data_IF_509682382225
#
_entry.id   IF_509682382225
#
_cell.length_a   1.000
_cell.length_b   1.000
_cell.length_c   1.000
_cell.angle_alpha   90.00
_cell.angle_beta   90.00
_cell.angle_gamma   90.00
#
_symmetry.space_group_name_H-M   'P 1'
#
loop_
_entity.id
_entity.type
_entity.pdbx_description
1 polymer ?
#
# COMPACT_ATOMS: atom_id res chain seq x y z
N UNK A 1 9.09 15.64 -1.75
CA UNK A 1 8.52 15.16 -2.83
C UNK A 1 7.99 13.88 -3.23
N UNK A 2 7.01 13.54 -4.18
CA UNK A 2 6.24 12.93 -4.26
C UNK A 2 7.08 11.35 -4.68
N UNK A 3 6.56 10.23 -3.78
CA UNK A 3 7.25 8.39 -4.22
C UNK A 3 7.00 8.21 -5.77
N UNK A 4 7.93 7.84 -6.80
CA UNK A 4 8.17 7.11 -7.37
C UNK A 4 7.72 6.13 -7.72
N UNK A 5 6.61 5.27 -8.00
CA UNK A 5 6.27 3.75 -8.39
C UNK A 5 7.63 2.79 -9.07
N UNK A 6 7.88 1.87 -8.97
CA UNK A 6 8.75 1.16 -9.34
C UNK A 6 8.27 0.12 -10.28
N UNK A 7 9.43 -0.76 -10.77
CA UNK A 7 8.41 -1.88 -11.86
C UNK A 7 8.82 -2.97 -11.11
N UNK A 8 9.26 -3.12 -9.34
CA UNK A 8 9.05 -4.27 -8.72
C UNK A 8 8.30 -4.69 -8.58
N UNK A 9 7.68 -6.22 -8.61
CA UNK A 9 6.42 -7.06 -8.13
C UNK A 9 6.34 -6.19 -6.98
N UNK A 10 4.78 -6.76 -6.49
CA UNK A 10 4.97 -6.61 -4.90
C UNK A 10 4.60 -8.41 -4.58
N UNK A 11 4.41 -8.10 -2.80
CA UNK A 11 5.33 -9.87 -2.47
C UNK A 11 4.20 -9.66 -1.18
N UNK A 12 3.52 -10.57 -1.78
CA UNK A 12 2.37 -10.96 -0.01
C UNK A 12 3.13 -11.22 1.24
N UNK A 13 3.38 -10.61 1.84
CA UNK A 13 3.70 -10.89 3.42
C UNK A 13 2.71 -11.45 4.47
N UNK A 14 3.36 -12.85 4.45
CA UNK A 14 1.97 -13.17 5.18
C UNK A 14 2.30 -13.46 7.06
N UNK A 15 3.36 -13.11 7.28
CA UNK A 15 3.86 -12.98 8.79
C UNK A 15 3.42 -11.52 9.03
N UNK A 16 3.65 -10.44 8.15
CA UNK A 16 2.99 -8.82 8.62
C UNK A 16 1.44 -8.87 8.40
N UNK A 17 0.91 -9.99 7.19
CA UNK A 17 -0.15 -10.00 7.10
C UNK A 17 -0.98 -8.92 6.08
N UNK A 18 0.13 -8.27 5.28
CA UNK A 18 0.49 -7.46 4.34
C UNK A 18 0.47 -8.15 2.85
N UNK A 19 0.47 -6.81 1.96
CA UNK A 19 0.88 -6.85 0.70
C UNK A 19 2.08 -5.55 0.55
N UNK A 20 3.47 -6.24 0.28
CA UNK A 20 4.43 -5.35 0.04
C UNK A 20 4.89 -4.70 -1.23
N UNK A 21 5.69 -3.84 -1.48
CA UNK A 21 6.13 -3.08 -2.52
C UNK A 21 6.95 -1.78 -2.36
N UNK A 22 7.48 -1.54 -3.60
CA UNK A 22 8.54 -0.61 -3.33
C UNK A 22 8.63 0.44 -4.74
N UNK A 23 8.45 1.45 -3.76
CA UNK A 23 8.72 3.14 -4.46
C UNK A 23 9.56 3.65 -4.37
N UNK A 24 10.31 4.57 -4.50
CA UNK A 24 11.22 5.57 -4.83
C UNK A 24 10.98 6.54 -4.22
N UNK A 25 11.75 7.43 -3.53
CA UNK A 25 12.28 8.84 -3.25
C UNK A 25 13.69 9.05 -4.00
N UNK A 26 13.45 9.64 -5.04
CA UNK A 26 14.65 9.84 -5.72
C UNK A 26 15.35 8.52 -6.01
N UNK A 27 16.57 8.40 -5.42
CA UNK A 27 17.25 7.02 -5.74
C UNK A 27 17.26 5.84 -4.91
N UNK A 28 16.80 6.08 -3.64
CA UNK A 28 16.50 5.57 -2.41
C UNK A 28 15.09 4.70 -2.16
N UNK A 29 14.76 3.67 -2.10
CA UNK A 29 13.67 2.68 -1.76
C UNK A 29 13.53 2.94 -0.85
N UNK A 30 11.60 3.10 -0.98
CA UNK A 30 10.96 3.15 0.17
C UNK A 30 9.99 1.94 0.27
N UNK A 31 10.24 0.79 1.53
CA UNK A 31 8.82 -0.24 1.33
C UNK A 31 8.05 0.52 1.77
N UNK A 32 6.80 -0.25 1.26
CA UNK A 32 5.32 0.57 1.52
C UNK A 32 4.96 -1.25 1.75
N UNK A 33 3.88 -0.99 2.80
CA UNK A 33 3.15 -1.77 3.30
C UNK A 33 1.29 -1.70 3.00
N UNK A 34 0.80 -2.33 2.54
CA UNK A 34 -0.89 -2.15 2.59
C UNK A 34 -0.86 -3.63 3.24
N UNK A 35 -1.91 -3.24 4.91
CA UNK A 35 -2.49 -3.90 5.71
C UNK A 35 -3.27 -4.77 5.01
N UNK A 36 -3.86 -6.20 5.28
CA UNK A 36 -4.69 -6.97 4.74
C UNK A 36 -6.46 -6.12 5.17
N UNK A 37 -6.42 -5.49 6.71
CA UNK A 37 -7.87 -4.56 6.50
C UNK A 37 -8.07 -3.89 5.72
N UNK A 38 -7.05 -2.96 5.37
CA UNK A 38 -7.01 -1.85 4.47
C UNK A 38 -7.53 -2.06 2.99
N UNK A 39 -6.82 -3.14 2.32
CA UNK A 39 -7.27 -4.31 1.00
C UNK A 39 -8.82 -4.64 1.22
N UNK A 40 -9.31 -5.20 2.35
CA UNK A 40 -10.73 -5.33 2.49
C UNK A 40 -11.24 -3.93 2.64
N UNK A 41 -11.09 -2.89 3.26
CA UNK A 41 -11.73 -1.65 2.87
C UNK A 41 -12.25 -1.14 1.58
N UNK A 42 -11.35 -1.55 0.30
CA UNK A 42 -11.52 -1.36 -0.62
C UNK A 42 -12.49 -1.64 -1.17
N UNK A 43 -12.65 -3.44 -1.19
CA UNK A 43 -13.40 -4.44 -1.73
C UNK A 43 -14.89 -4.37 -0.73
N UNK A 44 -15.72 -4.58 -1.35
CA UNK A 44 -17.29 -4.48 -0.89
C UNK A 44 -17.20 -6.01 -0.06
N UNK A 45 -16.89 -7.44 -0.72
CA UNK A 45 -16.92 -8.89 -0.50
C UNK A 45 -15.42 -8.75 -0.18
N UNK A 46 -15.16 -9.72 1.09
CA UNK A 46 -14.01 -9.79 1.58
C UNK A 46 -13.31 -10.87 0.72
N UNK A 47 -12.00 -10.38 0.55
CA UNK A 47 -11.27 -11.49 -0.72
C UNK A 47 -10.74 -12.94 0.38
N UNK A 48 -10.79 -14.16 -0.07
CA UNK A 48 -10.18 -15.04 0.13
C UNK A 48 -8.35 -14.79 0.21
N UNK A 49 -7.64 -15.57 1.07
CA UNK A 49 -6.38 -14.98 1.06
C UNK A 49 -5.73 -14.73 0.22
N UNK A 50 -5.34 -15.53 -1.34
CA UNK A 50 -5.05 -15.24 -2.53
C UNK A 50 -5.34 -13.67 -3.34
N UNK A 51 -7.07 -13.36 -3.02
CA UNK A 51 -7.85 -12.05 -3.09
C UNK A 51 -7.10 -10.98 -2.49
N UNK A 52 -6.50 -11.40 -1.68
CA UNK A 52 -5.74 -9.73 -1.29
C UNK A 52 -4.52 -9.17 -1.95
N UNK A 53 -3.72 -10.02 -2.64
CA UNK A 53 -3.05 -9.76 -3.56
C UNK A 53 -3.72 -9.61 -4.79
N UNK A 54 -4.42 -9.82 -5.47
CA UNK A 54 -5.31 -9.60 -6.43
C UNK A 54 -5.63 -8.43 -5.82
N UNK A 55 -6.78 -8.02 -5.24
CA UNK A 55 -7.22 -6.56 -4.81
C UNK A 55 -6.26 -5.59 -4.68
N UNK A 56 -5.09 -5.65 -4.23
CA UNK A 56 -3.59 -4.91 -4.45
C UNK A 56 -3.23 -4.60 -6.07
N UNK A 57 -3.31 -5.72 -7.14
CA UNK A 57 -3.04 -5.45 -8.14
C UNK A 57 -3.84 -4.64 -8.90
N UNK A 58 -5.29 -4.67 -8.63
CA UNK A 58 -6.60 -3.93 -9.44
C UNK A 58 -6.36 -2.34 -9.10
N UNK A 59 -5.96 -2.18 -7.43
CA UNK A 59 -6.35 -0.68 -6.96
C UNK A 59 -4.54 -0.27 -6.89
N UNK A 60 -3.64 -0.61 -7.60
CA UNK A 60 -2.02 -0.49 -6.97
C UNK A 60 -1.93 1.08 -7.05
N UNK A 61 -2.49 1.57 -8.15
CA UNK A 61 -2.11 3.11 -8.21
C UNK A 61 -3.45 4.04 -7.20
N UNK A 62 -4.30 3.65 -7.14
CA UNK A 62 -4.30 3.99 -5.70
C UNK A 62 -3.80 3.87 -4.32
N UNK A 63 -2.92 3.02 -3.82
CA UNK A 63 -2.09 2.70 -2.94
C UNK A 63 -0.56 3.77 -3.32
N UNK A 64 -0.50 3.59 -4.35
CA UNK A 64 0.48 4.37 -4.65
C UNK A 64 0.47 5.85 -4.08
N UNK A 65 -1.06 6.09 -4.38
CA UNK A 65 -0.84 7.98 -4.48
C UNK A 65 -1.35 8.00 -2.91
N UNK A 66 -1.93 7.20 -1.93
CA UNK A 66 -1.66 7.11 -0.68
C UNK A 66 -0.63 7.11 -0.04
N UNK A 67 0.45 5.96 -0.35
CA UNK A 67 1.21 5.99 0.22
C UNK A 67 2.32 7.42 0.16
N UNK A 68 2.32 7.78 -1.14
CA UNK A 68 2.93 8.67 -1.45
C UNK A 68 2.77 10.50 -0.75
N UNK A 69 1.34 10.74 -0.97
CA UNK A 69 0.74 11.86 0.25
C UNK A 69 1.11 11.53 1.71
N UNK A 70 1.30 9.58 2.27
CA UNK A 70 1.66 9.62 3.95
C UNK A 70 3.31 10.19 3.57
N UNK A 71 3.83 9.57 2.83
CA UNK A 71 5.54 9.97 2.88
C UNK A 71 5.41 11.60 2.92
N UNK A 72 4.92 12.36 2.16
CA UNK A 72 5.09 14.12 2.14
C UNK A 72 4.59 14.46 3.62
N UNK A 73 3.53 13.82 4.07
CA UNK A 73 3.24 14.53 5.09
C UNK A 73 3.71 13.79 6.65
N UNK A 74 5.16 13.34 6.32
CA UNK A 74 5.93 12.70 7.25
C UNK A 74 5.49 11.53 8.17
N UNK A 75 4.40 10.86 7.56
CA UNK A 75 3.58 9.59 7.96
C UNK A 75 4.80 8.23 7.97
N UNK A 76 5.73 8.33 8.32
CA UNK A 76 6.56 7.36 8.05
C UNK A 76 7.35 6.49 9.34
N UNK A 77 7.37 5.50 9.37
CA UNK A 77 7.42 3.98 10.46
C UNK A 77 8.75 4.43 10.60
N UNK A 78 9.61 4.47 11.74
CA UNK A 78 10.70 4.44 12.37
C UNK A 78 12.01 3.47 11.26
N UNK A 79 11.65 2.27 11.17
CA UNK A 79 12.25 2.04 9.74
C UNK A 79 12.38 2.60 8.56
N UNK A 80 11.46 3.63 8.42
CA UNK A 80 11.46 4.22 6.94
C UNK A 80 10.25 3.96 6.00
N UNK A 81 9.80 2.45 6.57
CA UNK A 81 8.53 2.28 5.53
C UNK A 81 7.50 2.95 5.82
N UNK A 82 6.24 2.82 4.73
CA UNK A 82 5.10 3.30 4.87
C UNK A 82 4.09 2.29 5.18
N UNK A 83 2.85 2.51 6.19
CA UNK A 83 2.20 1.70 6.15
C UNK A 83 0.80 1.75 6.12
N UNK A 84 0.45 1.61 4.95
CA UNK A 84 -1.04 1.79 4.45
C UNK A 84 -2.16 0.99 5.41
N UNK A 85 -2.84 1.69 6.69
CA UNK A 85 -3.94 0.53 7.14
C UNK A 85 -5.20 1.05 6.87
N UNK A 86 -6.16 0.49 7.22
CA UNK A 86 -7.40 0.34 7.27
C UNK A 86 -8.25 2.00 7.34
N UNK A 87 -7.74 2.71 8.35
CA UNK A 87 -8.28 4.03 8.22
C UNK A 87 -7.44 5.29 7.37
N UNK A 88 -6.39 4.32 6.06
CA UNK A 88 -5.51 5.36 5.67
C UNK A 88 -6.75 5.18 4.02
N UNK A 89 -7.16 4.35 4.06
CA UNK A 89 -8.31 3.97 2.72
C UNK A 89 -9.60 4.51 3.19
N UNK A 90 -10.00 5.72 2.12
CA UNK A 90 -11.14 6.54 2.31
C UNK A 90 -12.07 5.57 1.22
N UNK A 91 -13.19 4.85 2.44
CA UNK A 91 -14.27 4.14 1.21
C UNK A 91 -14.79 4.66 0.05
N UNK A 92 -15.19 6.20 0.18
CA UNK A 92 -15.86 6.64 -1.01
C UNK A 92 -15.00 7.24 -2.04
N UNK A 93 -13.51 7.20 -2.31
CA UNK A 93 -12.77 7.58 -2.66
C UNK A 93 -11.93 7.00 -3.85
N UNK A 94 -12.03 5.52 -3.77
CA UNK A 94 -11.19 4.75 -4.37
C UNK A 94 -11.90 4.07 -5.51
N UNK A 95 -13.12 4.75 -6.31
CA UNK A 95 -13.98 4.90 -7.39
C UNK A 95 -13.10 5.05 -8.33
#
# INVERSE_FOLDING_TARGET
MPLIPTAKPAIADRDRRAVSFVMKDGAKPISILVSNPALENIEIAPPVDEGYFFTFKLYRRSFEKIASRKYDMGYVEPDGSVCIRAMDVPLASIN
#
